data_IF_587852018498
#
_entry.id   IF_587852018498
#
_cell.length_a   1.000
_cell.length_b   1.000
_cell.length_c   1.000
_cell.angle_alpha   90.00
_cell.angle_beta   90.00
_cell.angle_gamma   90.00
#
_symmetry.space_group_name_H-M   'P 1'
#
loop_
_entity.id
_entity.type
_entity.pdbx_description
1 polymer ?
#
# COMPACT_ATOMS: atom_id res chain seq x y z
N UNK A 1 1.28 -8.70 -2.35
CA UNK A 1 2.56 -8.21 -2.50
C UNK A 1 3.36 -7.19 -2.35
N UNK A 2 2.36 -6.17 -3.66
CA UNK A 2 3.30 -4.52 -3.27
C UNK A 2 3.17 -3.66 -2.20
N UNK A 3 1.81 -4.01 -1.25
CA UNK A 3 2.30 -3.91 0.01
C UNK A 3 3.21 -4.31 1.00
N UNK A 4 3.95 -5.55 0.61
CA UNK A 4 4.74 -6.34 1.45
C UNK A 4 5.80 -5.47 0.97
N UNK A 5 6.32 -5.94 -0.24
CA UNK A 5 7.32 -4.62 -0.97
C UNK A 5 7.30 -3.51 -0.55
N UNK A 6 6.41 -2.31 -0.63
CA UNK A 6 6.87 -1.57 0.51
C UNK A 6 6.97 -1.15 1.75
N UNK A 7 6.30 -2.04 2.49
CA UNK A 7 6.98 -2.59 3.74
C UNK A 7 8.33 -2.86 4.25
N UNK A 8 8.53 -3.97 3.35
CA UNK A 8 10.33 -4.20 3.44
C UNK A 8 11.06 -3.12 3.11
N UNK A 9 10.56 -2.15 1.74
CA UNK A 9 11.90 -1.02 1.30
C UNK A 9 11.75 0.14 2.68
N UNK A 10 10.37 0.38 3.12
CA UNK A 10 10.50 1.32 4.04
C UNK A 10 11.32 0.58 5.55
N UNK A 11 11.13 -0.75 6.02
CA UNK A 11 11.55 -0.90 7.01
C UNK A 11 13.30 -0.88 6.92
N UNK A 12 13.67 -1.10 5.32
CA UNK A 12 15.42 -1.25 5.04
C UNK A 12 15.75 0.20 5.70
N UNK A 13 15.23 0.99 4.60
CA UNK A 13 15.30 2.33 4.72
C UNK A 13 15.59 3.38 6.32
N UNK A 14 14.11 2.94 7.22
CA UNK A 14 14.45 2.86 8.80
C UNK A 14 16.31 2.93 9.14
N UNK A 15 16.87 1.74 8.44
CA UNK A 15 17.94 1.47 9.26
C UNK A 15 19.52 1.66 8.17
N UNK A 16 19.25 1.62 6.75
CA UNK A 16 20.11 2.19 5.86
C UNK A 16 20.11 3.41 5.04
N UNK A 17 21.20 3.73 4.80
CA UNK A 17 21.18 5.11 3.79
C UNK A 17 20.94 5.24 2.09
N UNK A 18 20.26 5.91 1.79
CA UNK A 18 20.14 5.68 0.37
C UNK A 18 20.92 6.22 -0.42
N UNK A 19 22.11 6.03 -0.13
CA UNK A 19 23.26 6.07 -0.59
C UNK A 19 24.09 4.61 -0.68
N UNK A 20 23.75 4.05 0.75
CA UNK A 20 24.27 2.67 0.58
C UNK A 20 23.53 1.39 -0.06
N UNK A 21 22.32 1.58 -0.43
CA UNK A 21 21.51 0.89 -1.24
C UNK A 21 20.47 1.70 -2.15
N UNK A 22 21.74 1.28 -3.91
CA UNK A 22 20.46 2.62 -4.54
C UNK A 22 18.91 2.17 -4.32
N UNK A 23 17.99 3.26 -4.10
CA UNK A 23 16.65 2.63 -4.33
C UNK A 23 15.63 2.42 -5.74
N UNK A 24 16.61 2.68 -6.61
CA UNK A 24 16.63 2.23 -8.02
C UNK A 24 16.03 0.26 -7.76
N UNK A 25 17.31 -0.03 -7.61
CA UNK A 25 17.74 -1.64 -7.58
C UNK A 25 16.83 -1.80 -6.46
N UNK A 26 16.72 -1.04 -4.84
CA UNK A 26 16.30 -1.50 -3.99
C UNK A 26 14.47 -2.05 -4.12
N UNK A 27 14.11 -0.91 -4.95
CA UNK A 27 12.69 -1.29 -4.86
C UNK A 27 12.25 -2.34 -5.62
N UNK A 28 12.92 -3.03 -7.20
CA UNK A 28 12.12 -3.71 -7.66
C UNK A 28 12.67 -4.87 -7.19
N UNK A 29 13.63 -5.13 -6.32
CA UNK A 29 14.53 -6.16 -5.65
C UNK A 29 13.37 -6.49 -4.66
N UNK A 30 12.90 -5.30 -3.85
CA UNK A 30 12.19 -5.87 -2.97
C UNK A 30 10.51 -6.32 -2.99
N UNK A 31 10.49 -5.85 -4.36
CA UNK A 31 9.32 -6.71 -4.75
C UNK A 31 9.80 -8.35 -4.92
N UNK A 32 10.37 -8.27 -5.40
CA UNK A 32 11.11 -9.68 -5.80
C UNK A 32 11.12 -10.73 -4.46
N UNK A 33 11.35 -10.15 -3.50
CA UNK A 33 11.46 -10.91 -2.56
C UNK A 33 10.29 -10.89 -1.45
N UNK A 34 9.16 -9.87 -1.99
CA UNK A 34 7.96 -10.11 -1.15
C UNK A 34 7.28 -10.79 -2.23
N UNK A 35 7.37 -11.32 -3.53
CA UNK A 35 7.04 -11.98 -4.25
C UNK A 35 7.08 -13.56 -3.96
N UNK A 36 8.31 -13.87 -3.68
CA UNK A 36 8.90 -14.90 -3.04
C UNK A 36 8.16 -15.47 -2.11
N UNK A 37 8.33 -14.35 -1.07
CA UNK A 37 7.66 -14.54 0.25
C UNK A 37 6.35 -14.88 0.43
N UNK A 38 5.73 -14.06 -0.31
CA UNK A 38 4.37 -14.68 -0.61
C UNK A 38 3.98 -15.31 -1.87
N UNK A 39 4.47 -16.46 -1.89
CA UNK A 39 4.64 -17.81 -2.67
C UNK A 39 4.26 -17.08 -4.29
N UNK A 40 4.31 -16.09 -4.66
CA UNK A 40 3.65 -15.38 -5.77
C UNK A 40 4.93 -15.51 -6.86
N UNK A 41 6.24 -16.35 -6.80
CA UNK A 41 7.69 -16.55 -7.52
C UNK A 41 7.50 -16.06 -8.80
N UNK A 42 8.19 -14.92 -8.88
CA UNK A 42 8.62 -14.27 -10.42
C UNK A 42 10.25 -15.07 -10.70
N UNK A 43 10.54 -15.19 -12.48
CA UNK A 43 11.99 -14.81 -12.44
C UNK A 43 12.66 -13.88 -12.59
N UNK A 44 13.88 -13.66 -11.80
CA UNK A 44 14.71 -12.46 -12.13
C UNK A 44 14.76 -11.59 -13.53
N UNK A 45 14.83 -12.46 -14.22
CA UNK A 45 15.13 -12.25 -15.59
C UNK A 45 14.17 -11.42 -15.92
N UNK A 46 12.52 -12.08 -16.01
CA UNK A 46 11.46 -10.93 -16.22
C UNK A 46 11.08 -9.86 -15.72
N UNK A 47 11.85 -9.84 -14.51
CA UNK A 47 12.03 -8.22 -13.66
C UNK A 47 13.02 -7.17 -14.37
N UNK A 48 13.98 -8.45 -13.97
CA UNK A 48 15.29 -7.19 -14.98
C UNK A 48 14.55 -6.48 -16.56
N UNK A 49 14.45 -7.31 -17.43
CA UNK A 49 13.82 -6.85 -18.49
C UNK A 49 12.86 -5.94 -18.26
N UNK A 50 11.54 -6.06 -17.35
CA UNK A 50 10.46 -4.98 -17.08
C UNK A 50 11.42 -3.88 -16.30
N UNK A 51 11.63 -4.11 -15.49
CA UNK A 51 12.91 -2.62 -15.33
C UNK A 51 13.89 -1.99 -16.47
N UNK A 52 14.19 -2.44 -17.35
CA UNK A 52 14.77 -1.89 -18.51
C UNK A 52 14.18 -0.90 -19.37
N UNK A 53 12.91 -2.26 -19.47
CA UNK A 53 11.96 -1.45 -20.08
C UNK A 53 10.82 0.23 -19.87
N UNK A 54 10.69 -0.13 -18.28
CA UNK A 54 10.63 0.84 -17.19
C UNK A 54 11.15 1.99 -17.59
N UNK A 55 12.70 2.18 -17.07
CA UNK A 55 13.68 3.16 -17.57
C UNK A 55 13.68 3.64 -18.57
N UNK A 56 13.49 2.97 -19.82
CA UNK A 56 13.09 3.62 -21.07
C UNK A 56 12.15 4.78 -21.17
N UNK A 57 10.64 4.07 -20.35
CA UNK A 57 9.82 5.25 -20.44
C UNK A 57 10.05 6.65 -19.49
N UNK A 58 10.38 6.25 -18.45
CA UNK A 58 10.42 7.52 -17.51
C UNK A 58 11.53 8.75 -18.13
N UNK A 59 12.27 8.34 -19.40
CA UNK A 59 13.32 9.26 -19.64
C UNK A 59 14.46 8.91 -18.93
N UNK A 60 14.68 8.19 -17.79
CA UNK A 60 15.66 7.89 -16.96
C UNK A 60 16.79 6.53 -17.64
N UNK A 61 17.72 7.37 -18.43
CA UNK A 61 19.06 6.53 -18.75
C UNK A 61 18.84 5.21 -18.39
N UNK A 62 19.10 4.21 -19.61
CA UNK A 62 18.89 2.74 -19.39
C UNK A 62 20.22 2.09 -18.01
N UNK A 63 19.37 1.69 -17.30
CA UNK A 63 20.02 1.32 -15.98
C UNK A 63 20.76 0.24 -16.38
N UNK A 64 22.03 -0.18 -16.48
CA UNK A 64 22.75 -1.06 -16.61
C UNK A 64 22.55 -2.45 -15.63
N UNK A 65 21.62 -2.32 -14.98
CA UNK A 65 21.32 -4.03 -13.79
C UNK A 65 21.02 -4.93 -14.77
N UNK A 66 22.14 -6.39 -13.87
CA UNK A 66 21.61 -7.42 -14.40
C UNK A 66 21.33 -8.64 -13.90
N UNK A 67 21.00 -9.42 -13.99
CA UNK A 67 20.45 -10.72 -12.89
C UNK A 67 21.16 -10.42 -12.15
N UNK A 68 22.28 -10.80 -11.73
CA UNK A 68 23.56 -10.61 -10.53
C UNK A 68 23.28 -9.62 -9.33
N UNK A 69 23.07 -9.10 -9.92
CA UNK A 69 22.79 -7.51 -9.26
C UNK A 69 21.49 -6.82 -8.06
N UNK A 70 20.31 -7.73 -9.19
CA UNK A 70 18.73 -8.12 -8.52
C UNK A 70 19.06 -9.40 -7.27
N UNK A 71 20.04 -10.15 -7.64
CA UNK A 71 20.07 -11.22 -6.61
C UNK A 71 21.12 -10.86 -5.30
N UNK A 72 21.98 -10.01 -5.65
CA UNK A 72 22.77 -9.45 -4.63
C UNK A 72 22.31 -8.08 -4.05
N UNK A 73 21.57 -7.53 -4.37
CA UNK A 73 20.23 -6.95 -3.87
C UNK A 73 19.34 -7.74 -2.61
N UNK A 74 18.64 -8.76 -3.50
CA UNK A 74 17.69 -9.76 -2.25
C UNK A 74 18.63 -10.04 -1.34
N UNK A 75 19.51 -10.51 -0.99
CA UNK A 75 21.04 -10.43 -0.34
C UNK A 75 20.92 -9.42 0.68
N UNK A 76 21.32 -8.70 0.51
CA UNK A 76 21.00 -6.91 1.44
C UNK A 76 19.81 -6.54 1.77
N UNK A 77 18.95 -6.90 1.45
CA UNK A 77 17.66 -6.58 1.85
C UNK A 77 17.25 -7.82 3.07
N UNK A 78 17.18 -8.84 2.63
CA UNK A 78 16.52 -10.14 3.69
C UNK A 78 17.73 -9.70 5.00
N UNK A 79 19.23 -9.51 4.67
CA UNK A 79 20.46 -9.25 5.93
C UNK A 79 19.21 -8.01 6.83
N UNK A 80 19.30 -6.93 5.88
CA UNK A 80 18.86 -5.48 6.66
C UNK A 80 17.10 -5.97 7.37
N UNK A 81 16.47 -6.46 6.86
CA UNK A 81 15.48 -7.07 7.25
C UNK A 81 15.30 -7.75 8.35
N UNK A 82 16.47 -8.38 9.07
CA UNK A 82 16.75 -9.40 9.45
C UNK A 82 15.84 -10.37 9.57
N UNK A 83 15.73 -11.35 7.75
CA UNK A 83 14.98 -11.98 7.98
C UNK A 83 13.36 -11.87 8.50
N UNK A 84 13.11 -11.06 8.61
CA UNK A 84 11.38 -11.30 9.07
C UNK A 84 10.68 -10.51 8.13
N UNK A 85 10.20 -11.17 6.95
CA UNK A 85 9.59 -11.25 5.86
C UNK A 85 7.69 -11.69 6.05
N UNK A 86 7.10 -11.89 7.22
CA UNK A 86 6.15 -11.83 7.21
C UNK A 86 5.51 -10.53 7.71
N UNK A 87 4.60 -9.73 7.07
CA UNK A 87 3.96 -8.67 7.24
C UNK A 87 2.41 -8.63 7.20
N UNK A 88 2.02 -8.24 8.49
CA UNK A 88 0.46 -8.48 8.46
C UNK A 88 0.43 -6.90 7.56
N UNK A 89 -1.40 -7.04 6.91
CA UNK A 89 -1.07 -5.45 6.08
C UNK A 89 -3.18 -5.69 6.48
N UNK A 90 -3.51 -4.04 6.61
CA UNK A 90 -4.58 -3.34 6.91
C UNK A 90 -5.92 -3.80 5.94
N UNK A 91 -5.75 -4.61 4.81
CA UNK A 91 -6.72 -4.97 4.15
C UNK A 91 -7.61 -5.95 4.30
N UNK A 92 -7.11 -6.97 5.32
CA UNK A 92 -7.77 -8.46 6.09
C UNK A 92 -8.64 -7.38 6.79
N UNK A 93 -8.25 -6.86 7.82
CA UNK A 93 -9.33 -6.61 9.08
C UNK A 93 -9.87 -5.31 8.18
N UNK A 94 -9.87 -4.75 6.97
CA UNK A 94 -10.81 -3.92 6.39
C UNK A 94 -11.45 -4.48 5.86
N UNK A 95 -11.64 -5.38 5.29
CA UNK A 95 -12.59 -6.21 4.74
C UNK A 95 -13.62 -6.82 5.65
N UNK A 96 -13.08 -7.22 6.92
CA UNK A 96 -13.84 -7.92 7.93
C UNK A 96 -14.40 -6.72 8.52
N UNK A 97 -13.79 -5.64 8.68
CA UNK A 97 -15.11 -4.78 9.54
C UNK A 97 -15.99 -4.25 8.60
N UNK A 98 -15.72 -3.56 7.52
CA UNK A 98 -16.61 -3.37 6.06
C UNK A 98 -18.25 -4.31 6.35
N UNK A 99 -17.96 -5.78 6.45
CA UNK A 99 -18.55 -6.36 6.61
C UNK A 99 -19.27 -6.90 8.00
N UNK A 100 -18.77 -6.38 9.00
CA UNK A 100 -19.14 -6.00 9.83
C UNK A 100 -20.18 -4.66 10.78
N UNK A 101 -19.61 -3.55 10.06
CA UNK A 101 -20.74 -2.44 9.97
C UNK A 101 -22.12 -2.79 8.93
N UNK A 102 -21.71 -3.58 7.99
CA UNK A 102 -22.92 -3.69 7.03
C UNK A 102 -23.89 -4.38 7.76
N UNK A 103 -23.19 -5.02 9.07
CA UNK A 103 -25.00 -6.04 9.67
C UNK A 103 -25.09 -5.19 10.71
N UNK A 104 -23.80 -4.25 11.88
CA UNK A 104 -24.46 -3.47 12.80
C UNK A 104 -25.34 -2.24 12.44
N UNK A 105 -25.25 -1.70 11.61
CA UNK A 105 -25.79 -0.37 11.04
C UNK A 105 -27.12 -0.78 10.57
N UNK A 106 -27.78 -1.88 10.18
CA UNK A 106 -29.10 -2.45 9.55
C UNK A 106 -29.77 -1.49 8.45
N UNK A 107 -28.49 -1.12 7.44
CA UNK A 107 -28.84 -1.01 6.27
C UNK A 107 -29.55 -1.55 5.54
N UNK A 108 -31.49 -1.49 5.85
CA UNK A 108 -31.86 -2.61 5.76
C UNK A 108 -32.05 -3.07 4.62
N UNK A 109 -31.81 -4.45 4.27
CA UNK A 109 -33.25 -5.62 4.08
C UNK A 109 -33.15 -5.11 2.44
N UNK A 110 -32.54 -4.71 1.83
CA UNK A 110 -33.16 -5.37 -0.11
C UNK A 110 -31.49 -5.56 -0.73
N UNK A 111 -30.83 -6.54 -0.07
CA UNK A 111 -29.73 -7.12 -0.75
C UNK A 111 -28.90 -8.54 -0.04
N UNK A 112 -29.91 -9.32 0.12
CA UNK A 112 -29.59 -10.38 1.26
C UNK A 112 -29.21 -11.85 0.08
N UNK A 113 -28.82 -11.34 -1.78
CA UNK A 113 -28.12 -12.05 -2.44
C UNK A 113 -26.78 -11.23 -2.97
N UNK A 114 -25.75 -12.14 -2.91
CA UNK A 114 -24.41 -11.83 -3.66
C UNK A 114 -23.67 -11.92 -2.57
N UNK A 115 -23.14 -12.53 -1.78
CA UNK A 115 -21.87 -12.59 -0.66
C UNK A 115 -21.32 -13.75 -1.73
N UNK A 116 -21.49 -13.87 -2.77
CA UNK A 116 -20.89 -15.38 -3.86
C UNK A 116 -19.39 -14.31 -4.85
N UNK A 117 -20.20 -12.76 -4.72
CA UNK A 117 -19.18 -12.46 -6.03
C UNK A 117 -18.16 -11.45 -5.41
N UNK A 118 -17.46 -11.64 -4.22
CA UNK A 118 -16.64 -10.89 -4.06
C UNK A 118 -15.23 -11.28 -4.38
N UNK A 119 -14.94 -12.80 -4.07
CA UNK A 119 -14.00 -13.92 -4.47
C UNK A 119 -13.07 -13.92 -5.81
N UNK A 120 -14.17 -12.94 -7.00
CA UNK A 120 -13.75 -12.80 -8.47
C UNK A 120 -13.39 -11.34 -8.50
N UNK A 121 -13.54 -10.40 -7.81
CA UNK A 121 -13.43 -9.03 -8.40
C UNK A 121 -11.85 -7.86 -8.23
N UNK A 122 -10.54 -9.36 -7.57
CA UNK A 122 -9.69 -8.89 -7.89
C UNK A 122 -8.85 -8.86 -9.43
N UNK A 123 -10.07 -9.48 -10.30
CA UNK A 123 -9.26 -9.94 -11.32
C UNK A 123 -9.53 -8.91 -12.89
N UNK A 124 -9.81 -7.60 -12.19
CA UNK A 124 -9.80 -6.35 -13.83
C UNK A 124 -10.07 -4.86 -12.93
N UNK A 125 -8.95 -4.22 -12.71
CA UNK A 125 -8.58 -2.74 -12.07
C UNK A 125 -9.69 -2.32 -13.53
N UNK A 126 -10.07 -2.50 -14.62
CA UNK A 126 -9.77 -2.13 -16.11
C UNK A 126 -10.78 -1.07 -16.60
N UNK A 127 -12.21 -2.25 -16.25
CA UNK A 127 -13.16 -1.42 -17.80
C UNK A 127 -14.45 -0.70 -17.59
N UNK A 128 -13.78 0.44 -17.79
CA UNK A 128 -14.89 1.58 -18.10
C UNK A 128 -15.72 2.44 -17.39
N UNK A 129 -15.59 3.66 -17.36
CA UNK A 129 -16.46 4.36 -17.63
C UNK A 129 -17.78 4.13 -17.70
N UNK A 130 -18.60 4.00 -16.65
CA UNK A 130 -20.25 4.42 -16.33
C UNK A 130 -20.89 4.02 -15.36
N UNK A 131 -21.03 4.73 -14.62
CA UNK A 131 -22.12 5.31 -13.58
C UNK A 131 -23.08 3.94 -12.57
N UNK A 132 -23.30 4.07 -11.82
CA UNK A 132 -24.60 3.87 -10.46
C UNK A 132 -25.16 2.59 -10.01
N UNK A 133 -24.22 2.03 -8.74
CA UNK A 133 -25.67 1.88 -8.22
C UNK A 133 -24.83 1.32 -6.24
N UNK A 134 -25.43 2.06 -5.34
CA UNK A 134 -25.32 1.75 -3.98
C UNK A 134 -24.11 2.36 -3.43
N UNK A 135 -24.60 3.34 -1.93
CA UNK A 135 -23.72 4.26 -1.50
C UNK A 135 -22.53 3.01 -0.62
N UNK A 136 -22.80 1.66 -0.45
CA UNK A 136 -22.00 0.61 -0.04
C UNK A 136 -20.73 0.74 -0.76
N UNK A 137 -21.19 0.57 -2.26
CA UNK A 137 -19.68 0.35 -2.79
C UNK A 137 -18.99 0.94 -2.95
N UNK A 138 -19.22 2.68 -2.80
CA UNK A 138 -18.48 3.75 -2.69
C UNK A 138 -17.63 4.02 -1.30
N UNK A 139 -18.66 3.89 -0.40
CA UNK A 139 -17.46 3.27 0.33
C UNK A 139 -16.84 2.31 1.03
N UNK A 140 -16.86 1.21 0.33
CA UNK A 140 -15.79 0.16 0.58
C UNK A 140 -14.70 0.75 -0.40
N UNK A 141 -15.18 0.94 -1.33
CA UNK A 141 -14.04 1.64 -2.32
C UNK A 141 -12.71 3.07 -2.20
N UNK A 142 -13.46 3.95 -1.01
CA UNK A 142 -13.13 4.78 -0.61
C UNK A 142 -11.76 4.76 0.27
N UNK A 143 -12.97 3.63 1.03
CA UNK A 143 -11.47 2.82 2.47
C UNK A 143 -10.65 2.35 2.00
N UNK A 144 -10.89 1.71 0.74
CA UNK A 144 -9.52 1.06 0.42
C UNK A 144 -8.54 1.63 -0.51
N UNK A 145 -9.19 2.77 -1.28
CA UNK A 145 -8.29 3.82 -1.45
C UNK A 145 -7.70 4.64 -0.83
N UNK A 146 -7.46 4.79 0.54
CA UNK A 146 -7.29 5.54 1.13
C UNK A 146 -6.55 4.80 1.81
N UNK A 147 -6.57 3.56 2.22
CA UNK A 147 -5.85 2.33 3.03
C UNK A 147 -4.64 2.31 2.16
N UNK A 148 -4.94 2.45 0.78
CA UNK A 148 -3.61 2.14 -0.36
C UNK A 148 -2.79 3.38 -0.23
N UNK A 149 -3.21 4.51 -0.17
CA UNK A 149 -2.91 5.87 0.23
C UNK A 149 -2.16 6.04 1.44
N UNK A 150 -2.48 5.26 2.59
CA UNK A 150 -1.59 5.09 3.66
C UNK A 150 -0.17 4.62 3.74
N UNK A 151 -0.19 3.26 2.62
CA UNK A 151 1.26 2.99 2.52
C UNK A 151 2.53 4.26 2.02
N UNK A 152 2.29 5.34 1.36
CA UNK A 152 2.92 6.67 1.30
C UNK A 152 3.50 7.13 2.43
N UNK A 153 2.85 6.73 3.58
CA UNK A 153 3.37 7.37 5.23
C UNK A 153 3.61 6.38 5.79
N UNK A 154 4.18 6.64 7.27
CA UNK A 154 5.12 6.08 8.14
C UNK A 154 4.05 5.26 8.55
N UNK A 155 2.80 5.27 8.63
CA UNK A 155 1.81 4.50 9.23
C UNK A 155 1.84 2.87 9.26
N UNK A 156 2.53 2.21 8.48
CA UNK A 156 2.99 0.85 8.12
C UNK A 156 3.78 0.30 9.50
N UNK A 157 4.72 1.40 10.00
CA UNK A 157 5.49 1.33 10.51
C UNK A 157 5.48 1.58 12.25
N UNK A 158 4.45 2.48 12.02
CA UNK A 158 4.02 3.23 13.45
C UNK A 158 2.60 2.39 13.96
N UNK A 159 2.10 1.88 13.35
CA UNK A 159 0.46 1.32 13.81
C UNK A 159 0.08 0.12 13.48
N UNK A 160 -0.51 -0.41 14.19
CA UNK A 160 -0.55 -2.04 13.97
C UNK A 160 -1.91 -2.22 12.99
N UNK A 161 -1.80 -2.90 11.74
CA UNK A 161 -2.49 -2.58 11.10
C UNK A 161 -4.26 -2.35 11.47
N UNK A 162 -4.99 -3.24 11.68
CA UNK A 162 -6.09 -3.07 12.23
C UNK A 162 -6.31 -1.09 12.56
N UNK A 163 -5.56 -0.62 13.53
CA UNK A 163 -6.03 0.60 13.24
C UNK A 163 -5.82 1.69 12.61
N UNK A 164 -4.93 1.19 11.19
CA UNK A 164 -4.96 2.08 10.04
C UNK A 164 -6.38 1.66 9.52
N UNK A 165 -6.81 0.09 9.12
CA UNK A 165 -7.99 0.17 8.76
C UNK A 165 -9.02 1.25 9.28
N UNK A 166 -9.34 1.26 10.81
CA UNK A 166 -10.31 1.63 11.21
C UNK A 166 -10.37 3.44 11.10
N UNK A 167 -8.93 3.72 11.20
CA UNK A 167 -8.74 5.29 10.89
C UNK A 167 -9.34 5.73 9.18
N UNK A 168 -9.02 4.42 8.13
CA UNK A 168 -9.85 4.88 6.78
C UNK A 168 -10.94 5.15 6.67
N UNK A 169 -11.56 3.66 7.04
CA UNK A 169 -12.92 3.83 7.21
C UNK A 169 -13.35 4.93 8.25
N UNK A 170 -12.81 5.47 9.02
CA UNK A 170 -13.75 6.90 10.14
C UNK A 170 -13.30 7.88 9.22
N UNK A 171 -12.06 7.91 8.26
CA UNK A 171 -11.97 9.60 7.59
C UNK A 171 -13.43 9.61 6.53
N UNK A 172 -13.30 8.40 5.44
CA UNK A 172 -14.38 8.32 4.88
C UNK A 172 -15.60 8.44 5.42
N UNK A 173 -15.98 7.74 6.60
CA UNK A 173 -16.88 8.08 7.30
C UNK A 173 -18.05 9.30 7.49
N UNK A 174 -16.66 10.30 7.95
CA UNK A 174 -16.84 11.49 7.80
C UNK A 174 -17.17 12.18 6.55
N UNK A 175 -16.67 11.94 5.65
CA UNK A 175 -16.69 12.70 4.03
C UNK A 175 -17.58 12.14 4.03
N UNK A 176 -18.66 10.93 4.12
CA UNK A 176 -19.78 10.86 3.82
C UNK A 176 -20.94 10.83 4.41
N UNK A 177 -20.77 11.64 5.80
CA UNK A 177 -21.98 11.61 6.79
C UNK A 177 -22.37 10.52 7.18
N UNK A 178 -21.53 9.48 7.27
CA UNK A 178 -22.74 8.22 7.64
C UNK A 178 -21.58 8.14 9.40
N UNK A 179 -22.91 8.08 9.91
CA UNK A 179 -22.42 7.79 11.51
C UNK A 179 -21.84 6.11 11.75
N UNK A 180 -20.69 5.60 11.99
CA UNK A 180 -20.05 4.69 12.80
C UNK A 180 -19.90 4.96 14.00
N UNK A 181 -19.88 5.91 15.36
CA UNK A 181 -20.31 5.89 16.26
C UNK A 181 -20.83 4.16 16.97
N UNK A 182 -22.24 3.95 16.61
CA UNK A 182 -22.57 2.36 17.22
C UNK A 182 -21.92 1.25 17.09
N UNK A 183 -21.13 1.57 16.02
CA UNK A 183 -20.42 0.40 15.54
C UNK A 183 -19.07 0.37 16.00
N UNK A 184 -18.52 1.91 16.50
CA UNK A 184 -17.07 2.01 17.01
C UNK A 184 -17.36 1.60 18.76
N UNK A 185 -18.54 1.82 19.23
CA UNK A 185 -18.35 1.83 20.36
C UNK A 185 -18.47 0.04 21.08
N UNK A 186 -18.76 -0.41 19.83
CA UNK A 186 -18.82 -2.04 20.46
C UNK A 186 -17.30 -2.33 19.98
N UNK A 187 -15.85 -1.56 19.54
CA UNK A 187 -15.11 -2.25 19.56
C UNK A 187 -14.17 -1.73 20.38
N UNK A 188 -14.44 -1.45 21.43
CA UNK A 188 -13.89 -0.55 22.76
C UNK A 188 -12.17 -0.01 22.28
N UNK A 189 -12.16 1.04 21.18
CA UNK A 189 -11.13 1.52 20.70
C UNK A 189 -10.50 2.57 21.06
N UNK A 190 -9.46 3.17 21.25
CA UNK A 190 -8.77 4.35 21.68
C UNK A 190 -9.34 5.39 20.68
N UNK A 191 -10.17 5.96 21.00
CA UNK A 191 -10.05 6.92 19.50
C UNK A 191 -9.32 8.18 19.40
N UNK A 192 -8.07 8.33 20.27
CA UNK A 192 -7.08 9.13 20.59
C UNK A 192 -6.04 8.01 19.62
N UNK A 193 -5.76 7.03 19.13
CA UNK A 193 -4.87 6.60 18.59
C UNK A 193 -5.77 6.75 16.59
N UNK A 194 -6.71 6.42 17.10
CA UNK A 194 -7.75 6.90 15.26
C UNK A 194 -7.40 7.78 15.09
N UNK A 195 -7.55 8.72 16.20
CA UNK A 195 -7.41 10.30 15.14
C UNK A 195 -5.66 10.61 15.37
N UNK A 196 -4.63 9.75 15.89
CA UNK A 196 -3.39 10.53 15.44
C UNK A 196 -3.36 9.16 14.01
N UNK A 197 -3.74 8.02 13.89
CA UNK A 197 -3.09 7.98 12.70
C UNK A 197 -4.16 8.55 11.09
N UNK A 198 -5.85 9.39 11.32
CA UNK A 198 -6.60 10.23 10.35
C UNK A 198 -5.73 11.77 10.28
N UNK A 199 -5.31 12.43 10.83
CA UNK A 199 -4.47 13.13 11.52
C UNK A 199 -3.14 12.96 10.41
N UNK A 200 -2.33 12.30 10.84
CA UNK A 200 -1.13 11.76 9.74
C UNK A 200 -1.40 11.39 7.92
N UNK A 201 -2.74 10.88 7.90
CA UNK A 201 -3.12 10.89 6.46
C UNK A 201 -3.88 11.70 6.13
N UNK A 202 -4.41 12.51 6.53
CA UNK A 202 -4.98 14.50 6.29
C UNK A 202 -3.62 14.84 5.57
N UNK A 203 -2.44 14.75 6.93
CA UNK A 203 -1.16 15.57 6.17
C UNK A 203 -0.93 14.78 5.17
N UNK A 204 -0.75 13.79 4.34
CA UNK A 204 -0.39 13.30 3.26
C UNK A 204 -1.10 14.10 2.04
N UNK A 205 -2.50 14.29 2.16
CA UNK A 205 -3.28 15.13 0.98
C UNK A 205 -2.96 16.42 1.57
N UNK A 206 -3.00 17.14 2.28
CA UNK A 206 -2.65 18.93 2.65
C UNK A 206 -0.81 18.81 2.23
N UNK A 207 -0.19 18.03 2.24
CA UNK A 207 1.29 18.73 1.92
C UNK A 207 1.77 17.86 0.72
N UNK A 208 1.75 16.08 0.44
CA UNK A 208 2.38 15.75 -0.23
C UNK A 208 1.99 15.13 -2.09
N UNK A 209 0.38 15.67 -2.05
CA UNK A 209 -0.62 15.32 -2.90
C UNK A 209 -0.01 16.27 -4.54
N UNK A 210 0.99 17.37 -4.04
CA UNK A 210 1.17 17.97 -4.77
C UNK A 210 2.91 18.16 -5.14
N UNK A 211 3.26 17.09 -5.09
CA UNK A 211 4.69 17.11 -5.45
C UNK A 211 4.84 16.76 -6.97
N UNK A 212 5.42 17.54 -7.92
CA UNK A 212 5.05 16.89 -9.22
C UNK A 212 6.68 15.90 -9.99
N UNK A 213 6.31 15.17 -10.76
CA UNK A 213 7.45 13.90 -10.85
C UNK A 213 8.86 14.69 -11.35
N UNK A 214 8.91 16.08 -11.80
CA UNK A 214 10.37 16.94 -11.89
C UNK A 214 10.58 17.14 -10.74
N UNK A 215 10.16 17.33 -8.95
CA UNK A 215 10.64 17.55 -8.14
C UNK A 215 11.20 16.32 -7.38
N UNK A 216 10.34 15.09 -7.64
CA UNK A 216 10.80 13.67 -7.64
C UNK A 216 12.32 13.43 -8.34
N UNK A 217 12.15 13.66 -9.42
CA UNK A 217 13.20 13.05 -10.57
C UNK A 217 14.49 14.24 -9.52
N UNK A 218 14.48 15.35 -9.67
CA UNK A 218 15.37 16.05 -9.24
C UNK A 218 16.24 16.01 -7.72
N UNK A 219 15.41 15.46 -6.88
CA UNK A 219 15.80 14.88 -5.50
C UNK A 219 16.76 13.32 -5.89
N UNK A 220 15.56 13.01 -6.75
CA UNK A 220 16.44 11.22 -6.81
C UNK A 220 18.05 11.45 -7.50
N UNK A 221 18.09 12.45 -8.74
CA UNK A 221 19.19 13.60 -9.55
C UNK A 221 20.37 13.34 -7.89
N UNK A 222 20.18 13.93 -6.89
CA UNK A 222 20.90 14.54 -5.68
C UNK A 222 21.65 13.21 -5.58
N UNK A 223 20.81 12.17 -5.47
CA UNK A 223 21.37 10.50 -4.44
C UNK A 223 23.07 10.25 -5.29
N UNK A 224 23.80 9.99 -4.33
CA UNK A 224 24.97 9.37 -5.27
C UNK A 224 24.80 8.15 -6.02
N UNK A 225 24.97 8.37 -7.46
CA UNK A 225 24.74 7.29 -8.19
C UNK A 225 25.80 6.20 -7.82
N UNK A 226 25.92 5.26 -7.42
CA UNK A 226 26.70 4.07 -7.46
C UNK A 226 26.77 3.36 -8.77
N UNK A 227 27.13 3.42 -9.69
CA UNK A 227 27.02 2.31 -10.68
C UNK A 227 27.67 0.77 -10.07
N UNK A 228 26.92 -0.27 -9.96
CA UNK A 228 27.57 -1.25 -9.42
C UNK A 228 29.29 -1.65 -9.66
#
# INVERSE_FOLDING_TARGET
VVATAISYFRRVYVKKSFADLDPRLAAPAALYVAAKAEECTVQALKLVHRMKSHACMCGHGAMGYEVKDVLQMEMRLLQALSFNLIVFHPYRPLTTYLDDVSKTLNLSANVKEDFAQMACYLDDVSKTLNLSANVKEDFAQMAWSMLNDSLKTDLSLCHPPFLIAIACMHLVAVMRHVDLNPWLEGLRIDMHQVRAVSSSLLDLYENFSSLSEDQISAAVGKLPMRLP
#
